data_IF_914173060332
#
_entry.id   IF_914173060332
#
_cell.length_a   1.000
_cell.length_b   1.000
_cell.length_c   1.000
_cell.angle_alpha   90.00
_cell.angle_beta   90.00
_cell.angle_gamma   90.00
#
_symmetry.space_group_name_H-M   'P 1'
#
loop_
_entity.id
_entity.type
_entity.pdbx_description
1 polymer ?
#
# COMPACT_ATOMS: atom_id res chain seq x y z
N UNK A 1 -7.02 33.06 -19.89
CA UNK A 1 -7.41 32.74 -18.43
C UNK A 1 -7.91 31.44 -18.16
N UNK A 2 -6.71 30.51 -17.90
CA UNK A 2 -7.15 29.23 -18.21
C UNK A 2 -7.42 28.45 -16.49
N UNK A 3 -8.83 28.27 -16.29
CA UNK A 3 -9.19 27.93 -15.09
C UNK A 3 -8.75 26.62 -15.08
N UNK A 4 -7.89 26.35 -14.11
CA UNK A 4 -7.59 24.99 -13.70
C UNK A 4 -8.38 24.68 -12.71
N UNK A 5 -8.89 23.39 -13.48
CA UNK A 5 -10.19 22.97 -13.08
C UNK A 5 -9.20 21.39 -11.86
N UNK A 6 -9.21 22.37 -10.72
CA UNK A 6 -8.89 21.36 -9.49
C UNK A 6 -9.91 20.03 -9.50
N UNK A 7 -9.68 19.18 -9.87
CA UNK A 7 -10.13 17.76 -9.16
C UNK A 7 -10.41 17.93 -7.69
N UNK A 8 -11.00 18.28 -7.44
CA UNK A 8 -11.12 17.67 -5.64
C UNK A 8 -11.06 16.08 -5.95
N UNK A 9 -10.38 15.52 -5.47
CA UNK A 9 -9.96 14.49 -4.65
C UNK A 9 -10.88 14.14 -3.65
N UNK A 10 -12.18 13.89 -3.92
CA UNK A 10 -12.86 13.31 -3.03
C UNK A 10 -12.48 12.07 -2.25
N UNK A 11 -11.53 12.13 -1.02
CA UNK A 11 -10.85 11.39 -0.55
C UNK A 11 -11.92 10.08 0.27
N UNK A 12 -12.40 8.57 0.09
CA UNK A 12 -12.70 8.10 -0.05
C UNK A 12 -12.85 7.37 1.69
N UNK A 13 -12.02 8.41 2.77
CA UNK A 13 -12.31 8.11 4.08
C UNK A 13 -13.39 8.60 4.07
N UNK A 14 -14.45 7.99 5.00
CA UNK A 14 -15.30 8.58 5.66
C UNK A 14 -15.03 8.69 6.95
N UNK A 15 -14.17 10.06 7.31
CA UNK A 15 -13.31 11.21 7.99
C UNK A 15 -14.42 12.48 8.18
N UNK A 16 -15.21 12.02 8.71
CA UNK A 16 -16.32 13.21 9.77
C UNK A 16 -15.24 14.50 9.87
N UNK A 17 -15.81 15.46 9.20
CA UNK A 17 -15.06 16.93 9.31
C UNK A 17 -13.93 17.00 10.82
N UNK A 18 -14.86 16.75 12.11
CA UNK A 18 -14.03 16.32 13.47
C UNK A 18 -13.01 15.65 12.85
N UNK A 19 -12.78 14.72 12.44
CA UNK A 19 -11.51 13.82 12.27
C UNK A 19 -10.69 14.62 11.90
N UNK A 20 -11.04 15.12 10.27
CA UNK A 20 -10.10 15.93 9.57
C UNK A 20 -9.42 17.34 10.69
N UNK A 21 -10.61 17.77 11.49
CA UNK A 21 -9.71 18.81 12.26
C UNK A 21 -8.53 18.29 13.34
N UNK A 22 -8.72 17.19 13.98
CA UNK A 22 -8.12 16.37 14.87
C UNK A 22 -6.82 16.30 14.46
N UNK A 23 -6.99 15.57 13.33
CA UNK A 23 -5.44 15.33 12.47
C UNK A 23 -5.05 16.54 12.64
N UNK A 24 -5.69 17.70 11.84
CA UNK A 24 -5.10 19.05 11.30
C UNK A 24 -4.49 19.33 13.15
N UNK A 25 -4.88 19.16 13.95
CA UNK A 25 -4.16 19.99 15.02
C UNK A 25 -3.12 18.84 15.31
N UNK A 26 -3.21 17.43 15.37
CA UNK A 26 -2.36 16.63 15.35
C UNK A 26 -1.32 16.66 14.37
N UNK A 27 -1.19 17.20 13.55
CA UNK A 27 -0.28 17.02 12.34
C UNK A 27 0.62 18.61 12.70
N UNK A 28 0.11 19.66 13.52
CA UNK A 28 0.89 20.61 13.88
C UNK A 28 1.40 20.87 15.09
N UNK A 29 1.21 19.63 15.60
CA UNK A 29 1.43 19.10 17.43
C UNK A 29 3.18 18.26 16.30
N UNK A 30 2.91 17.46 15.75
CA UNK A 30 4.01 16.86 15.34
C UNK A 30 5.14 17.33 14.84
N UNK A 31 6.21 16.97 15.49
CA UNK A 31 7.39 17.99 15.60
C UNK A 31 8.58 17.10 13.99
N UNK A 32 7.91 15.81 13.29
CA UNK A 32 8.21 15.32 12.46
C UNK A 32 7.94 16.17 11.51
N UNK A 33 6.17 15.82 11.34
CA UNK A 33 5.40 16.70 10.60
C UNK A 33 6.06 18.27 10.12
N UNK A 34 6.28 18.94 10.91
CA UNK A 34 6.51 20.19 10.84
C UNK A 34 7.69 20.32 10.28
N UNK A 35 8.89 19.56 10.16
CA UNK A 35 10.21 19.15 9.94
C UNK A 35 9.35 18.78 8.45
N UNK A 36 8.83 18.08 8.00
CA UNK A 36 8.37 17.83 6.76
C UNK A 36 7.93 18.59 6.05
N UNK A 37 7.18 19.69 6.69
CA UNK A 37 6.15 20.69 6.11
C UNK A 37 7.36 21.98 5.28
N UNK A 38 8.35 22.28 6.73
CA UNK A 38 9.35 22.82 5.90
C UNK A 38 10.26 22.49 4.70
N UNK A 39 10.16 21.72 4.64
CA UNK A 39 11.20 21.28 3.15
C UNK A 39 9.74 20.63 1.84
N UNK A 40 8.37 20.59 2.66
CA UNK A 40 7.47 20.84 1.41
C UNK A 40 7.54 22.57 0.63
N UNK A 41 7.80 23.16 1.50
CA UNK A 41 7.56 24.52 1.44
C UNK A 41 8.61 24.70 0.62
N UNK A 42 10.04 24.97 1.57
CA UNK A 42 11.24 26.24 0.91
C UNK A 42 11.96 24.97 0.01
N UNK A 43 11.75 23.38 -0.39
CA UNK A 43 12.41 22.81 -1.36
C UNK A 43 13.28 21.72 -0.80
N UNK A 44 13.39 20.63 -1.34
CA UNK A 44 14.69 19.06 -0.57
C UNK A 44 15.78 19.60 -1.04
N UNK A 45 16.83 19.09 -0.48
CA UNK A 45 18.01 19.33 -0.37
C UNK A 45 18.37 18.25 -1.27
N UNK A 46 19.65 18.09 -2.46
CA UNK A 46 19.77 17.60 -3.16
C UNK A 46 20.28 15.89 -2.64
N UNK A 47 21.00 16.15 -1.65
CA UNK A 47 21.32 14.61 -1.05
C UNK A 47 20.63 13.92 0.03
N UNK A 48 19.95 12.96 0.32
CA UNK A 48 19.45 12.54 1.17
C UNK A 48 19.55 12.53 2.54
N UNK A 49 21.30 12.07 2.81
CA UNK A 49 21.92 12.11 3.98
C UNK A 49 21.80 13.58 4.87
N UNK A 50 21.62 14.64 3.76
CA UNK A 50 21.13 15.80 4.49
C UNK A 50 20.31 16.20 5.33
N UNK A 51 19.20 15.06 5.37
CA UNK A 51 17.86 15.56 5.95
C UNK A 51 17.97 14.66 7.27
N UNK A 52 17.46 15.24 8.33
CA UNK A 52 17.15 14.49 9.97
C UNK A 52 16.54 13.12 9.75
N UNK A 53 17.29 12.24 10.24
CA UNK A 53 16.50 10.82 10.45
C UNK A 53 15.08 10.93 10.18
N UNK A 54 14.24 11.23 11.17
CA UNK A 54 12.54 11.25 10.71
C UNK A 54 12.33 11.45 9.02
N UNK A 55 12.74 12.28 8.73
CA UNK A 55 12.50 13.00 7.51
C UNK A 55 13.53 12.31 6.28
N UNK A 56 13.98 11.61 6.48
CA UNK A 56 14.92 10.54 5.33
C UNK A 56 13.84 9.48 5.02
N UNK A 57 13.13 9.16 5.44
CA UNK A 57 11.68 8.50 5.03
C UNK A 57 10.96 8.74 4.16
N UNK A 58 10.91 9.84 3.87
CA UNK A 58 10.10 11.32 3.33
C UNK A 58 10.55 11.26 2.08
N UNK A 59 11.97 10.94 1.82
CA UNK A 59 12.68 11.41 0.42
C UNK A 59 12.31 10.77 -0.85
N UNK A 60 11.94 9.52 -0.37
CA UNK A 60 11.88 8.65 -2.09
C UNK A 60 10.42 9.52 -2.64
N UNK A 61 9.77 10.06 -1.95
CA UNK A 61 7.87 10.85 -1.93
C UNK A 61 8.06 11.98 -1.79
N UNK A 62 9.35 12.91 -2.40
CA UNK A 62 9.56 14.69 -1.72
C UNK A 62 8.22 14.55 -3.24
N UNK A 63 8.27 14.40 -4.56
CA UNK A 63 7.87 14.85 -5.41
C UNK A 63 6.02 14.57 -5.60
N UNK A 64 5.93 13.89 -4.34
CA UNK A 64 4.47 13.26 -4.49
C UNK A 64 3.70 14.26 -2.86
N UNK A 65 4.11 14.53 -2.76
CA UNK A 65 4.28 15.56 -0.78
C UNK A 65 3.50 16.94 -1.48
N UNK A 66 2.37 16.86 -0.45
CA UNK A 66 1.78 18.19 -0.76
C UNK A 66 1.18 18.77 0.35
N UNK A 67 0.74 20.13 0.87
CA UNK A 67 0.26 20.39 1.91
C UNK A 67 -1.37 21.27 1.63
N UNK A 68 -2.23 20.60 1.98
CA UNK A 68 -3.42 20.91 1.56
C UNK A 68 -4.68 21.24 3.00
N UNK A 69 -5.03 22.49 3.56
CA UNK A 69 -5.73 22.91 4.57
C UNK A 69 -4.80 22.35 5.82
N UNK A 70 -3.60 22.54 5.71
CA UNK A 70 -3.17 22.53 6.88
C UNK A 70 -2.55 20.14 7.21
N UNK A 71 -2.62 19.79 6.20
CA UNK A 71 -3.19 18.46 6.29
C UNK A 71 -2.18 18.57 5.02
N UNK A 72 -0.72 16.52 5.14
CA UNK A 72 -0.41 16.15 4.29
C UNK A 72 -0.36 15.11 3.63
N UNK A 73 -0.57 14.88 2.27
CA UNK A 73 -0.55 14.44 1.35
C UNK A 73 0.32 13.55 0.64
N UNK A 74 0.61 12.00 0.60
CA UNK A 74 1.41 11.58 -0.56
C UNK A 74 0.23 11.06 -1.86
N UNK A 75 0.49 12.42 -2.68
CA UNK A 75 -0.54 11.81 -3.34
C UNK A 75 -1.83 12.32 -3.25
N UNK A 76 -3.10 11.05 -3.37
CA UNK A 76 -4.33 11.29 -2.46
C UNK A 76 -4.32 10.95 -1.10
N UNK A 77 -3.41 10.25 -0.50
CA UNK A 77 -2.96 9.50 0.68
C UNK A 77 -3.30 10.43 2.36
N UNK A 78 -3.29 10.58 2.72
CA UNK A 78 -3.61 11.68 4.04
C UNK A 78 -2.46 11.00 4.73
N UNK A 79 -1.12 11.94 5.10
CA UNK A 79 0.09 11.59 5.95
C UNK A 79 -0.61 11.76 7.40
N UNK A 80 -0.44 10.21 8.05
CA UNK A 80 -0.72 10.47 9.63
C UNK A 80 0.10 10.91 10.48
N UNK A 81 -0.21 11.64 11.58
CA UNK A 81 0.78 12.10 12.53
C UNK A 81 0.95 10.96 13.62
N UNK A 82 2.30 10.71 14.51
CA UNK A 82 2.21 9.34 15.06
C UNK A 82 1.52 9.14 16.05
N UNK A 83 1.00 10.28 16.87
CA UNK A 83 -0.25 10.09 17.97
C UNK A 83 -1.25 9.53 17.37
N UNK A 84 -1.77 9.31 15.91
CA UNK A 84 -3.05 9.02 16.04
C UNK A 84 -3.17 7.57 14.95
N UNK A 85 -1.40 7.00 14.94
CA UNK A 85 -1.19 6.02 13.92
C UNK A 85 -2.19 4.56 14.65
N UNK A 86 -2.32 4.55 16.24
CA UNK A 86 -2.68 3.70 17.19
C UNK A 86 -4.43 3.69 16.35
N UNK A 87 -5.06 4.70 16.29
CA UNK A 87 -6.99 4.90 16.16
C UNK A 87 -6.53 4.50 14.51
N UNK A 88 -5.86 5.08 13.75
CA UNK A 88 -6.00 4.56 12.54
C UNK A 88 -5.76 3.46 12.00
N UNK A 89 -4.47 2.69 12.82
CA UNK A 89 -4.72 1.17 12.30
C UNK A 89 -5.68 -0.18 12.92
N UNK A 90 -6.29 0.39 13.96
CA UNK A 90 -7.76 -0.06 14.58
C UNK A 90 -8.81 0.21 14.09
N UNK A 91 -9.30 1.18 12.93
CA UNK A 91 -9.85 1.62 12.21
C UNK A 91 -9.47 1.02 10.71
N UNK A 92 -8.21 0.70 10.12
CA UNK A 92 -8.53 -0.31 9.32
C UNK A 92 -8.55 -1.45 9.47
N UNK A 93 -8.61 -1.99 10.25
CA UNK A 93 -8.38 -3.30 10.58
C UNK A 93 -9.58 -4.11 11.49
N UNK A 94 -10.80 -3.06 11.37
CA UNK A 94 -11.88 -2.88 12.31
C UNK A 94 -12.70 -4.47 11.26
N UNK A 95 -13.03 -4.09 10.22
CA UNK A 95 -13.70 -5.63 9.47
C UNK A 95 -12.72 -7.50 9.70
N UNK A 96 -11.77 -7.41 10.27
CA UNK A 96 -10.94 -8.79 10.44
C UNK A 96 -10.82 -9.22 9.17
N UNK A 97 -10.25 -8.20 8.22
CA UNK A 97 -10.38 -8.72 6.79
C UNK A 97 -8.77 -9.68 5.96
N UNK A 98 -8.02 -9.95 7.29
CA UNK A 98 -7.21 -10.45 7.18
C UNK A 98 -5.66 -9.26 6.13
N UNK A 99 -4.43 -9.49 6.18
CA UNK A 99 -3.10 -8.43 5.76
C UNK A 99 -3.61 -7.88 4.57
N UNK A 100 -3.51 -8.42 3.58
CA UNK A 100 -3.32 -8.35 1.76
C UNK A 100 -4.89 -6.71 2.04
N UNK A 101 -5.85 -7.29 2.44
CA UNK A 101 -7.28 -6.34 2.12
C UNK A 101 -6.88 -4.87 3.13
N UNK A 102 -6.81 -5.46 4.66
CA UNK A 102 -6.48 -3.91 5.28
C UNK A 102 -4.94 -2.89 4.64
N UNK A 103 -3.68 -3.92 3.83
CA UNK A 103 -3.09 -3.22 3.21
C UNK A 103 -3.08 -2.36 1.98
N UNK A 104 -4.33 -3.39 1.11
CA UNK A 104 -4.91 -2.59 0.21
C UNK A 104 -5.71 -1.33 0.87
N UNK A 105 -6.64 -1.34 1.37
CA UNK A 105 -7.11 -0.28 2.34
C UNK A 105 -6.74 0.77 2.61
N UNK A 106 -5.62 0.79 3.44
CA UNK A 106 -3.99 1.36 3.92
C UNK A 106 -3.77 2.34 2.86
N UNK A 107 -3.45 1.61 1.54
CA UNK A 107 -2.81 2.10 0.18
C UNK A 107 -4.00 2.97 -0.39
N UNK A 108 -5.01 3.19 -0.15
CA UNK A 108 -6.08 3.94 -0.97
C UNK A 108 -6.01 5.02 0.23
N UNK A 109 -5.92 5.01 1.38
CA UNK A 109 -6.45 6.16 2.10
C UNK A 109 -5.09 6.98 3.11
N UNK A 110 -4.38 5.83 3.30
CA UNK A 110 -3.69 6.60 4.48
C UNK A 110 -2.58 6.64 4.24
N UNK A 111 -1.33 7.02 4.69
CA UNK A 111 -0.02 6.96 4.83
C UNK A 111 1.31 7.26 5.99
N UNK A 112 2.23 6.27 6.38
CA UNK A 112 3.45 6.61 7.12
C UNK A 112 4.34 5.39 6.98
N UNK A 113 5.49 6.08 6.95
CA UNK A 113 6.73 5.18 6.85
C UNK A 113 6.38 4.11 8.16
N UNK A 114 6.60 2.84 7.06
CA UNK A 114 6.53 1.63 8.16
C UNK A 114 5.07 1.06 8.40
N UNK A 115 3.86 1.50 7.24
CA UNK A 115 2.24 1.25 7.85
C UNK A 115 2.10 -0.15 7.24
N UNK A 116 2.96 -0.69 6.73
CA UNK A 116 3.16 -2.11 6.31
C UNK A 116 3.55 -2.94 6.99
N UNK A 117 4.45 -3.00 7.88
CA UNK A 117 4.76 -3.67 8.99
C UNK A 117 3.84 -3.69 10.42
N UNK A 118 3.54 -2.09 10.49
CA UNK A 118 2.33 -1.98 11.41
C UNK A 118 1.32 -2.57 11.75
N UNK A 119 0.91 -2.81 10.05
CA UNK A 119 -0.60 -4.00 9.63
C UNK A 119 -0.32 -5.22 9.94
N UNK A 120 0.96 -5.33 9.55
CA UNK A 120 1.03 -7.04 9.73
C UNK A 120 1.51 -7.45 11.05
N UNK A 121 2.04 -6.49 11.98
CA UNK A 121 1.93 -6.82 13.78
C UNK A 121 0.66 -6.73 13.93
N UNK A 122 -0.36 -5.68 13.81
CA UNK A 122 -1.71 -5.40 14.06
C UNK A 122 -2.26 -6.59 13.79
N UNK A 123 -2.49 -7.21 12.99
CA UNK A 123 -3.28 -8.43 11.86
C UNK A 123 -2.78 -9.66 12.63
N UNK A 124 -1.00 -10.05 13.21
CA UNK A 124 -0.53 -11.27 13.96
C UNK A 124 -1.09 -11.26 15.36
N UNK A 125 -1.23 -9.99 15.91
CA UNK A 125 -1.53 -9.65 17.27
C UNK A 125 -3.13 -9.83 17.26
N UNK A 126 -3.73 -9.90 16.30
CA UNK A 126 -5.53 -10.14 16.65
C UNK A 126 -5.79 -11.51 16.71
N UNK A 127 -6.36 -11.79 17.74
CA UNK A 127 -7.08 -13.12 18.12
C UNK A 127 -8.15 -13.72 16.94
N UNK A 128 -8.87 -12.67 17.14
CA UNK A 128 -9.90 -12.79 15.80
C UNK A 128 -9.30 -13.28 14.31
N UNK A 129 -7.92 -12.83 13.80
CA UNK A 129 -7.77 -13.38 12.58
C UNK A 129 -7.08 -14.28 12.61
N UNK A 130 -6.20 -14.89 14.07
CA UNK A 130 -5.41 -16.28 14.35
C UNK A 130 -6.03 -16.81 13.77
N UNK A 131 -7.22 -16.89 14.72
CA UNK A 131 -8.72 -18.42 14.90
C UNK A 131 -9.24 -18.53 13.17
N UNK A 132 -8.91 -17.52 12.46
CA UNK A 132 -9.39 -17.79 11.01
C UNK A 132 -8.91 -17.98 10.05
N UNK A 133 -7.17 -17.62 10.55
CA UNK A 133 -6.04 -17.93 9.12
C UNK A 133 -6.36 -19.30 9.79
N UNK A 134 -5.85 -19.92 11.04
CA UNK A 134 -5.69 -21.03 11.26
C UNK A 134 -6.68 -22.35 10.47
N UNK A 135 -7.69 -21.84 10.49
CA UNK A 135 -8.83 -22.77 9.38
C UNK A 135 -8.41 -22.69 7.74
N UNK A 136 -7.75 -22.05 7.08
CA UNK A 136 -7.13 -22.50 5.87
C UNK A 136 -5.56 -23.07 6.34
N UNK A 137 -6.20 -24.40 6.30
CA UNK A 137 -5.40 -25.73 5.84
C UNK A 137 -5.05 -25.29 4.80
N UNK A 138 -3.98 -25.25 3.78
CA UNK A 138 -3.98 -25.44 2.34
C UNK A 138 -4.45 -26.92 2.01
N UNK A 139 -5.25 -26.51 0.94
CA UNK A 139 -6.30 -27.99 0.66
C UNK A 139 -5.65 -28.72 -0.14
N UNK A 140 -5.46 -29.89 0.41
CA UNK A 140 -4.74 -31.18 -0.21
C UNK A 140 -5.17 -30.87 -1.68
N UNK A 141 -4.25 -30.39 -2.45
CA UNK A 141 -4.32 -30.94 -3.34
C UNK A 141 -4.39 -32.84 -3.56
N UNK A 142 -5.97 -32.99 -3.74
CA UNK A 142 -5.91 -34.07 -4.14
C UNK A 142 -5.83 -34.95 -5.54
N UNK A 143 -4.33 -35.45 -5.20
CA UNK A 143 -3.91 -36.01 -6.45
C UNK A 143 -4.61 -36.97 -6.55
N UNK A 144 -5.49 -37.01 -7.73
CA UNK A 144 -6.28 -37.42 -8.44
C UNK A 144 -5.22 -39.04 -8.62
N UNK A 145 -5.07 -39.76 -8.01
CA UNK A 145 -4.78 -41.02 -8.13
C UNK A 145 -5.75 -41.84 -8.95
N UNK A 146 -5.46 -41.38 -10.22
CA UNK A 146 -5.89 -42.58 -11.44
C UNK A 146 -5.47 -43.54 -11.60
N UNK A 147 -5.95 -44.57 -10.85
CA UNK A 147 -6.10 -46.01 -10.68
C UNK A 147 -6.74 -46.63 -12.17
N UNK A 148 -5.73 -46.81 -12.83
CA UNK A 148 -6.34 -47.27 -14.09
C UNK A 148 -4.86 -48.03 -14.80
N UNK A 149 -5.51 -49.92 -14.11
CA UNK A 149 -4.46 -50.64 -14.84
C UNK A 149 -4.55 -50.63 -16.38
N UNK A 150 -3.36 -51.41 -16.86
CA UNK A 150 -2.83 -52.44 -17.70
C UNK A 150 -3.18 -52.07 -19.19
N UNK A 151 -3.09 -51.55 -19.84
CA UNK A 151 -2.06 -52.14 -21.41
C UNK A 151 -1.63 -51.43 -22.31
N UNK A 152 -0.25 -51.81 -22.43
CA UNK A 152 0.57 -52.04 -23.56
C UNK A 152 0.92 -50.74 -24.64
N UNK A 153 1.63 -50.12 -24.58
CA UNK A 153 2.79 -49.81 -25.84
C UNK A 153 2.23 -48.70 -26.37
N UNK A 154 2.95 -47.53 -26.44
CA UNK A 154 3.96 -46.97 -27.82
C UNK A 154 4.43 -46.09 -27.50
N UNK A 155 5.62 -45.67 -27.69
CA UNK A 155 7.38 -44.92 -28.12
C UNK A 155 6.69 -43.93 -28.38
N UNK A 156 6.28 -42.77 -27.79
CA UNK A 156 7.12 -41.20 -29.05
C UNK A 156 7.77 -40.33 -28.16
N UNK A 157 8.46 -40.32 -28.37
CA UNK A 157 9.84 -38.82 -27.83
C UNK A 157 8.87 -37.66 -28.66
N UNK A 158 9.10 -36.75 -27.87
CA UNK A 158 8.67 -35.34 -28.28
C UNK A 158 9.34 -33.94 -27.35
N UNK A 159 10.55 -33.79 -27.31
CA UNK A 159 11.00 -32.54 -26.45
C UNK A 159 10.24 -31.56 -27.37
N UNK A 160 9.66 -30.30 -26.79
CA UNK A 160 9.52 -29.23 -27.10
C UNK A 160 9.64 -28.13 -26.20
N UNK A 161 10.54 -27.00 -26.87
CA UNK A 161 11.47 -26.70 -25.67
C UNK A 161 10.27 -25.05 -25.51
N UNK A 162 10.26 -24.30 -24.40
CA UNK A 162 9.76 -24.00 -23.81
C UNK A 162 10.63 -22.37 -24.16
N UNK A 163 10.29 -21.72 -24.95
CA UNK A 163 11.52 -20.63 -25.17
C UNK A 163 10.33 -19.75 -26.31
N UNK A 164 9.46 -19.21 -26.63
CA UNK A 164 9.08 -18.31 -27.40
C UNK A 164 7.80 -17.74 -27.11
N UNK A 165 7.43 -17.26 -26.16
CA UNK A 165 5.92 -16.42 -26.26
C UNK A 165 5.92 -14.96 -25.48
N UNK A 166 7.27 -14.71 -25.21
CA UNK A 166 7.51 -13.20 -24.73
C UNK A 166 7.97 -12.09 -25.83
N UNK A 167 8.01 -12.31 -26.93
CA UNK A 167 8.37 -11.67 -28.28
C UNK A 167 7.76 -11.00 -28.69
N UNK A 168 6.90 -11.54 -28.84
CA UNK A 168 5.26 -10.51 -29.76
C UNK A 168 4.14 -9.87 -29.11
N UNK A 169 4.48 -9.16 -28.00
CA UNK A 169 3.92 -7.93 -27.38
C UNK A 169 4.32 -6.52 -27.44
N UNK A 170 5.98 -6.55 -27.36
CA UNK A 170 6.48 -5.32 -28.12
C UNK A 170 6.20 -4.60 -29.46
N UNK A 171 6.10 -5.19 -30.20
CA UNK A 171 6.23 -4.81 -31.56
C UNK A 171 4.83 -3.89 -31.72
N UNK A 172 3.39 -3.90 -31.37
CA UNK A 172 2.10 -3.63 -31.75
C UNK A 172 1.94 -2.03 -31.34
N UNK A 173 2.70 -1.60 -30.80
CA UNK A 173 2.59 0.26 -30.50
C UNK A 173 3.01 0.92 -30.37
N UNK A 174 4.20 1.11 -31.73
CA UNK A 174 4.82 2.23 -32.32
C UNK A 174 4.49 2.12 -33.52
N UNK A 175 3.65 2.91 -33.62
CA UNK A 175 3.22 3.59 -35.12
C UNK A 175 1.74 3.77 -35.34
N UNK A 176 1.64 5.09 -34.27
CA UNK A 176 0.67 5.85 -34.97
C UNK A 176 0.61 7.29 -34.47
#
# INVERSE_FOLDING_TARGET
MDTILVHQITNPIPATDNRLDRTRIATTADPTLNQLRHYIFHGWPLQKCQLPQPIQHYWNYCEELAIEDGLIFKAHRLVIPTSQRAEYLKDLHEGHLGEEKTLLRARETVFWPGISDDIRNAVKACDICQKHNNRRSPSRLMTYLACHGSSSESTYLNTVPTTTYWLQIISANFLL
#
